data_IF_350498325340
#
_entry.id   IF_350498325340
#
_cell.length_a   1.000
_cell.length_b   1.000
_cell.length_c   1.000
_cell.angle_alpha   90.00
_cell.angle_beta   90.00
_cell.angle_gamma   90.00
#
_symmetry.space_group_name_H-M   'P 1'
#
loop_
_entity.id
_entity.type
_entity.pdbx_description
1 polymer ?
#
# COMPACT_ATOMS: atom_id res chain seq x y z
N UNK A 1 5.74 5.19 35.58
CA UNK A 1 6.14 4.44 34.27
C UNK A 1 4.98 4.20 33.28
N UNK A 2 5.09 4.94 32.10
CA UNK A 2 4.18 4.36 30.87
C UNK A 2 4.58 3.38 30.04
N UNK A 3 3.97 2.66 30.53
CA UNK A 3 3.80 0.92 29.57
C UNK A 3 4.03 1.61 28.03
N UNK A 4 4.72 1.86 27.62
CA UNK A 4 4.79 1.62 26.19
C UNK A 4 3.57 0.54 25.56
N UNK A 5 2.70 0.40 25.60
CA UNK A 5 2.17 -0.72 24.43
C UNK A 5 2.97 -1.06 23.16
N UNK A 6 3.62 -2.21 23.36
CA UNK A 6 4.10 -2.16 22.13
C UNK A 6 2.93 -2.30 21.40
N UNK A 7 3.10 -2.01 19.63
CA UNK A 7 1.70 -2.42 18.90
C UNK A 7 1.20 -3.85 18.71
N UNK A 8 0.47 -4.25 19.09
CA UNK A 8 -0.50 -5.55 18.68
C UNK A 8 -0.16 -5.31 17.25
N UNK A 9 -0.16 -6.57 16.95
CA UNK A 9 -0.31 -7.02 15.33
C UNK A 9 -2.14 -6.80 14.99
N UNK A 10 -2.89 -6.47 15.83
CA UNK A 10 -4.16 -6.01 15.27
C UNK A 10 -4.49 -4.37 14.87
N UNK A 11 -2.99 -4.11 14.98
CA UNK A 11 -2.47 -2.21 14.39
C UNK A 11 -1.37 -2.27 13.19
N UNK A 12 -1.44 -3.61 12.73
CA UNK A 12 -0.82 -3.54 11.77
C UNK A 12 -2.22 -3.68 10.52
N UNK A 13 -1.59 -2.46 9.30
CA UNK A 13 -2.72 -2.42 8.60
C UNK A 13 -1.63 -2.49 7.49
N UNK A 14 -2.76 -2.76 6.24
CA UNK A 14 -2.18 -3.29 4.38
C UNK A 14 -2.65 -2.29 3.88
N UNK A 15 -1.67 -1.28 3.32
CA UNK A 15 -2.57 -0.39 2.16
C UNK A 15 -1.92 -0.83 0.78
N UNK A 16 -3.01 -0.37 -0.14
CA UNK A 16 -3.01 -1.25 -1.47
C UNK A 16 -3.17 0.44 -2.05
N UNK A 17 -2.51 1.11 -2.99
CA UNK A 17 -2.50 1.97 -4.11
C UNK A 17 -2.03 1.55 -5.77
N UNK A 18 -2.97 2.33 -6.16
CA UNK A 18 -2.75 2.33 -7.88
C UNK A 18 -2.32 4.10 -8.39
N UNK A 19 -1.29 4.06 -9.13
CA UNK A 19 -1.35 5.14 -9.75
C UNK A 19 -0.83 4.73 -11.31
N UNK A 20 -2.05 5.73 -11.72
CA UNK A 20 -2.39 5.55 -13.39
C UNK A 20 -2.00 6.88 -14.11
N UNK A 21 -1.16 8.10 -13.30
CA UNK A 21 -0.77 9.34 -13.85
C UNK A 21 -2.09 10.33 -13.15
N UNK A 22 -3.20 10.17 -14.10
CA UNK A 22 -3.88 11.39 -13.43
C UNK A 22 -5.45 11.04 -12.91
N UNK A 23 -5.13 9.96 -12.61
CA UNK A 23 -6.31 8.54 -12.04
C UNK A 23 -5.03 7.83 -10.88
N UNK A 24 -6.15 7.14 -9.72
CA UNK A 24 -5.87 6.25 -9.11
C UNK A 24 -6.89 6.04 -8.00
N UNK A 25 -6.43 4.84 -7.48
CA UNK A 25 -7.38 4.77 -6.11
C UNK A 25 -5.90 3.80 -5.08
N UNK A 26 -6.88 3.76 -3.88
CA UNK A 26 -6.20 3.68 -2.99
C UNK A 26 -6.70 2.80 -1.72
N UNK A 27 -6.99 1.76 -0.36
CA UNK A 27 -7.13 1.45 0.11
C UNK A 27 -6.51 0.72 1.40
N UNK A 28 -7.50 0.40 2.37
CA UNK A 28 -6.71 0.03 3.89
C UNK A 28 -7.33 -1.21 4.15
N UNK A 29 -6.40 -2.42 4.46
CA UNK A 29 -7.30 -3.74 5.13
C UNK A 29 -6.29 -4.56 6.17
N UNK A 30 -6.64 -5.15 6.80
CA UNK A 30 -5.76 -6.17 7.45
C UNK A 30 -5.15 -7.46 6.95
N UNK A 31 -5.64 -7.65 5.62
CA UNK A 31 -5.77 -8.96 4.85
C UNK A 31 -4.70 -8.51 3.41
N UNK A 32 -3.46 -9.28 3.68
CA UNK A 32 -2.89 -9.48 2.23
C UNK A 32 -3.14 -9.44 0.91
N UNK A 33 -3.59 -10.44 0.89
CA UNK A 33 -4.23 -11.38 0.03
C UNK A 33 -5.33 -10.77 -0.59
N UNK A 34 -6.10 -9.95 0.13
CA UNK A 34 -7.15 -8.89 -0.73
C UNK A 34 -6.44 -7.50 -1.19
N UNK A 35 -5.78 -7.28 -0.04
CA UNK A 35 -4.82 -6.24 -0.96
C UNK A 35 -4.28 -6.27 -2.12
N UNK A 36 -3.63 -7.02 -2.35
CA UNK A 36 -3.12 -7.37 -3.74
C UNK A 36 -3.92 -7.61 -4.45
N UNK A 37 -5.24 -8.28 -4.04
CA UNK A 37 -5.83 -9.13 -5.15
C UNK A 37 -6.64 -7.79 -5.68
N UNK A 38 -7.31 -6.76 -4.47
CA UNK A 38 -8.09 -5.10 -4.73
C UNK A 38 -7.21 -4.63 -5.92
N UNK A 39 -5.70 -4.20 -5.33
CA UNK A 39 -5.08 -3.81 -6.12
C UNK A 39 -4.60 -3.82 -7.79
N UNK A 40 -4.69 -5.63 -8.09
CA UNK A 40 -4.40 -5.97 -9.45
C UNK A 40 -5.54 -5.50 -10.14
N UNK A 41 -7.17 -6.19 -9.58
CA UNK A 41 -8.43 -5.43 -9.86
C UNK A 41 -8.53 -4.30 -10.61
N UNK A 42 -7.83 -2.94 -9.69
CA UNK A 42 -7.84 -2.09 -10.25
C UNK A 42 -6.82 -1.06 -11.34
N UNK A 43 -5.32 -2.00 -10.94
CA UNK A 43 -4.66 -1.56 -11.77
C UNK A 43 -5.00 -1.97 -13.44
N UNK A 44 -5.92 -3.13 -13.35
CA UNK A 44 -6.20 -4.29 -14.66
C UNK A 44 -7.06 -3.06 -15.58
N UNK A 45 -7.69 -2.35 -14.73
CA UNK A 45 -8.74 -1.12 -15.26
C UNK A 45 -8.06 -0.13 -16.02
N UNK A 46 -6.88 0.07 -15.50
CA UNK A 46 -6.13 1.20 -16.49
C UNK A 46 -5.19 0.30 -17.53
N UNK A 47 -4.90 1.36 -18.61
CA UNK A 47 -3.94 1.08 -19.80
C UNK A 47 -2.81 0.88 -19.13
N UNK A 48 -2.01 2.01 -18.45
CA UNK A 48 -1.14 1.32 -18.08
C UNK A 48 -0.61 2.40 -16.54
N UNK A 49 -0.33 2.23 -15.75
CA UNK A 49 -0.14 2.60 -14.57
C UNK A 49 0.92 1.60 -13.23
N UNK A 50 0.97 1.94 -12.31
CA UNK A 50 1.95 1.43 -11.25
C UNK A 50 0.64 0.90 -9.99
N UNK A 51 0.85 -0.34 -9.41
CA UNK A 51 0.39 -0.44 -7.82
C UNK A 51 1.60 -0.80 -7.03
N UNK A 52 0.86 -0.69 -5.61
CA UNK A 52 1.91 -1.18 -4.67
C UNK A 52 0.80 -1.66 -3.16
N UNK A 53 1.37 -2.36 -2.90
CA UNK A 53 1.20 -3.28 -1.43
C UNK A 53 2.32 -2.82 -0.22
N UNK A 54 1.98 -2.44 0.68
CA UNK A 54 3.21 -1.84 2.08
C UNK A 54 2.52 -1.96 3.13
N UNK A 55 3.06 -2.66 4.20
CA UNK A 55 2.65 -2.56 5.59
C UNK A 55 2.15 -0.86 6.06
N UNK A 56 1.38 -0.50 6.71
CA UNK A 56 1.18 0.90 7.53
C UNK A 56 1.26 0.57 8.89
N UNK A 57 1.03 1.37 9.98
CA UNK A 57 0.66 1.54 11.19
C UNK A 57 0.08 3.23 11.25
N UNK A 58 -0.92 3.02 12.23
CA UNK A 58 -1.33 4.62 12.36
C UNK A 58 -0.65 4.59 13.92
N UNK A 59 -0.08 6.22 13.58
CA UNK A 59 0.75 6.26 14.74
C UNK A 59 0.19 8.02 15.00
N UNK A 60 0.17 7.82 16.43
CA UNK A 60 -0.41 9.38 16.94
C UNK A 60 0.09 10.69 15.78
N UNK A 61 0.24 11.38 15.39
CA UNK A 61 0.33 12.91 14.62
C UNK A 61 1.13 13.16 16.31
N UNK A 62 2.13 14.09 16.28
CA UNK A 62 2.39 14.94 16.97
C UNK A 62 1.93 16.15 17.46
N UNK A 63 1.06 16.60 16.93
CA UNK A 63 -0.15 17.74 17.59
C UNK A 63 -1.17 16.83 17.78
N UNK A 64 -1.79 16.44 19.01
CA UNK A 64 -2.59 14.98 19.21
C UNK A 64 -4.36 15.47 18.60
N UNK A 65 -4.41 14.52 18.30
CA UNK A 65 -5.84 14.42 17.74
C UNK A 65 -6.31 13.26 16.11
N UNK A 66 -5.01 13.45 15.62
CA UNK A 66 -4.60 12.91 14.11
C UNK A 66 -3.95 11.80 13.89
N UNK A 67 -3.98 10.60 13.19
CA UNK A 67 -3.08 9.55 13.07
C UNK A 67 -2.47 9.78 11.60
N UNK A 68 -1.44 9.36 11.88
CA UNK A 68 -0.54 9.73 10.32
C UNK A 68 -0.09 8.14 10.13
N UNK A 69 0.03 7.64 8.69
CA UNK A 69 0.19 6.58 8.44
C UNK A 69 1.71 6.50 8.25
N UNK A 70 2.45 5.88 9.65
CA UNK A 70 3.87 5.06 9.19
C UNK A 70 3.59 3.86 8.09
N UNK A 71 4.43 4.27 7.02
CA UNK A 71 4.43 3.14 6.18
C UNK A 71 5.68 2.05 6.38
N UNK A 72 5.85 0.68 6.36
CA UNK A 72 6.89 -0.12 6.51
C UNK A 72 7.21 -1.07 5.27
N UNK A 73 7.34 -2.04 5.22
CA UNK A 73 7.94 -2.69 4.00
C UNK A 73 6.79 -3.21 3.43
N UNK A 74 7.21 -2.41 1.79
CA UNK A 74 6.32 -3.26 0.82
C UNK A 74 6.28 -4.73 0.64
N UNK A 75 5.15 -5.37 0.03
CA UNK A 75 4.56 -6.20 0.04
C UNK A 75 4.87 -7.02 -1.28
N UNK A 76 4.32 -6.04 -2.10
CA UNK A 76 4.62 -6.47 -3.66
C UNK A 76 4.69 -4.78 -4.43
N UNK A 77 5.24 -4.60 -5.68
CA UNK A 77 4.82 -3.91 -6.77
C UNK A 77 4.09 -4.57 -7.86
N UNK A 78 3.08 -3.60 -9.09
CA UNK A 78 2.66 -4.05 -10.04
C UNK A 78 2.92 -3.01 -10.93
N UNK A 79 3.42 -2.97 -11.97
CA UNK A 79 3.19 -2.33 -13.47
C UNK A 79 2.52 -3.04 -14.29
N UNK A 80 1.58 -1.97 -14.76
CA UNK A 80 0.94 -2.47 -15.81
C UNK A 80 1.18 -1.84 -17.33
N UNK A 81 1.38 -1.76 -18.46
CA UNK A 81 1.89 -1.53 -20.06
C UNK A 81 0.96 -2.14 -20.81
N UNK A 82 0.44 -1.53 -22.04
CA UNK A 82 0.03 -1.91 -22.83
C UNK A 82 -1.13 -2.81 -22.59
N UNK A 83 -1.82 -2.87 -21.38
CA UNK A 83 -2.82 -3.95 -21.33
C UNK A 83 -2.05 -5.42 -20.59
N UNK A 84 -0.49 -5.42 -20.18
CA UNK A 84 0.18 -6.44 -19.71
C UNK A 84 0.12 -6.13 -18.08
N UNK A 85 0.09 -6.89 -17.43
CA UNK A 85 0.83 -6.32 -16.05
C UNK A 85 1.57 -8.13 -15.28
N UNK A 86 2.91 -6.74 -14.50
CA UNK A 86 3.94 -7.82 -14.02
C UNK A 86 4.11 -7.47 -12.51
N UNK A 87 3.83 -7.97 -11.77
CA UNK A 87 4.29 -7.85 -10.55
C UNK A 87 4.77 -8.49 -9.78
N UNK A 88 5.89 -7.89 -8.70
CA UNK A 88 7.04 -8.18 -8.39
C UNK A 88 7.15 -7.74 -7.07
N UNK A 89 7.33 -9.62 -6.04
CA UNK A 89 7.66 -8.98 -4.52
C UNK A 89 8.75 -8.10 -4.10
N UNK A 90 8.29 -7.15 -3.42
CA UNK A 90 8.97 -6.21 -2.44
C UNK A 90 9.07 -4.97 -3.58
N UNK A 91 10.22 -3.58 -3.04
CA UNK A 91 9.98 -2.23 -3.28
C UNK A 91 10.60 -2.64 -5.00
N UNK A 92 9.92 -2.37 -6.24
CA UNK A 92 10.45 -2.05 -7.34
C UNK A 92 9.74 -0.53 -7.53
N UNK A 93 9.29 0.09 -6.86
CA UNK A 93 8.34 1.58 -7.14
C UNK A 93 8.69 2.10 -7.48
N UNK A 94 10.20 2.86 -7.16
CA UNK A 94 10.78 3.69 -7.38
C UNK A 94 11.95 3.44 -8.75
N UNK A 95 11.98 2.00 -9.07
CA UNK A 95 12.91 2.16 -10.60
C UNK A 95 12.17 2.04 -11.84
N UNK A 96 10.92 2.84 -12.14
CA UNK A 96 10.81 3.13 -13.24
C UNK A 96 10.79 4.08 -13.46
N UNK A 97 12.02 4.64 -14.12
CA UNK A 97 12.56 6.42 -14.98
C UNK A 97 12.62 5.97 -16.27
#
# INVERSE_FOLDING_TARGET
MLIERLPNDDDLLVVWEVDAGGSGAGGVTKDEVAAEKTMLEVLGSFAEGRGRVRYARLVPAPRGGVYDYRYGSTLVTAYRRDGETVAVVGDEWEDTQ
#
